data_IF_244565895876
#
_entry.id   IF_244565895876
#
_cell.length_a   1.000
_cell.length_b   1.000
_cell.length_c   1.000
_cell.angle_alpha   90.00
_cell.angle_beta   90.00
_cell.angle_gamma   90.00
#
_symmetry.space_group_name_H-M   'P 1'
#
loop_
_entity.id
_entity.type
_entity.pdbx_description
1 polymer ?
#
# COMPACT_ATOMS: atom_id res chain seq x y z
N UNK A 1 -19.53 -13.46 11.81
CA UNK A 1 -19.62 -14.05 10.46
C UNK A 1 -18.87 -15.55 10.46
N UNK A 2 -19.71 -16.73 9.80
CA UNK A 2 -19.26 -17.50 9.35
C UNK A 2 -18.35 -17.57 8.16
N UNK A 3 -17.61 -18.87 7.92
CA UNK A 3 -16.67 -18.78 6.91
C UNK A 3 -17.35 -20.24 5.86
N UNK A 4 -18.17 -19.50 4.51
CA UNK A 4 -18.56 -20.06 3.79
C UNK A 4 -17.90 -20.89 2.77
N UNK A 5 -18.51 -21.64 1.92
CA UNK A 5 -17.84 -22.22 0.60
C UNK A 5 -18.30 -20.91 -0.34
N UNK A 6 -17.78 -20.40 -1.70
CA UNK A 6 -18.02 -20.08 -2.72
C UNK A 6 -19.84 -20.01 -3.07
N UNK A 7 -20.27 -21.25 -3.22
CA UNK A 7 -21.74 -21.32 -3.04
C UNK A 7 -22.54 -20.64 -2.09
N UNK A 8 -21.80 -19.91 -0.99
CA UNK A 8 -22.67 -20.14 0.24
C UNK A 8 -22.96 -21.34 1.75
N UNK A 9 -22.44 -22.65 1.47
CA UNK A 9 -22.70 -23.59 2.46
C UNK A 9 -22.06 -23.62 2.99
N UNK A 10 -21.94 -24.16 4.48
CA UNK A 10 -21.42 -24.19 5.58
C UNK A 10 -20.20 -25.14 4.72
N UNK A 11 -18.98 -24.75 5.15
CA UNK A 11 -17.60 -25.92 5.40
C UNK A 11 -17.78 -26.84 6.06
N UNK A 12 -17.46 -27.97 5.73
CA UNK A 12 -17.40 -29.50 6.00
C UNK A 12 -16.22 -30.09 5.88
N UNK A 13 -15.66 -30.83 6.86
CA UNK A 13 -14.67 -32.11 5.65
C UNK A 13 -15.62 -33.43 5.21
N UNK A 14 -16.56 -33.57 5.60
CA UNK A 14 -17.50 -34.45 5.18
C UNK A 14 -17.99 -34.36 4.20
N UNK A 15 -18.18 -33.13 3.48
CA UNK A 15 -18.83 -32.63 2.33
C UNK A 15 -17.71 -32.60 1.20
N UNK A 16 -16.07 -32.36 1.60
CA UNK A 16 -15.29 -32.16 1.15
C UNK A 16 -15.20 -30.59 0.32
N UNK A 17 -16.15 -29.90 1.30
CA UNK A 17 -15.61 -28.13 0.31
C UNK A 17 -15.10 -27.61 1.82
N UNK A 18 -14.52 -28.57 2.54
CA UNK A 18 -13.30 -27.34 3.68
C UNK A 18 -12.17 -27.02 2.56
N UNK A 19 -11.75 -26.08 2.94
CA UNK A 19 -10.34 -25.21 2.56
C UNK A 19 -9.31 -25.62 3.44
N UNK A 20 -8.26 -25.60 3.04
CA UNK A 20 -7.18 -26.48 4.19
C UNK A 20 -5.90 -24.65 3.87
N UNK A 21 -6.72 -24.49 5.36
CA UNK A 21 -5.71 -22.95 5.39
C UNK A 21 -3.98 -22.84 5.24
N UNK A 22 -3.87 -23.96 5.44
CA UNK A 22 -1.97 -24.64 5.03
C UNK A 22 -1.90 -24.78 3.89
N UNK A 23 -2.48 -25.57 2.99
CA UNK A 23 -1.93 -25.08 1.42
C UNK A 23 -2.28 -23.88 0.97
N UNK A 24 -3.27 -23.69 1.40
CA UNK A 24 -3.70 -21.90 1.18
C UNK A 24 -2.60 -21.00 1.05
N UNK A 25 -2.05 -21.14 2.78
CA UNK A 25 -1.07 -20.18 2.83
C UNK A 25 -0.12 -20.30 2.00
N UNK A 26 0.64 -21.81 1.66
CA UNK A 26 1.60 -22.52 0.87
C UNK A 26 1.37 -21.33 -0.52
N UNK A 27 0.17 -21.63 -1.13
CA UNK A 27 0.28 -21.02 -2.38
C UNK A 27 0.09 -19.90 -2.73
N UNK A 28 -0.68 -18.85 -2.19
CA UNK A 28 -0.81 -17.73 -2.08
C UNK A 28 -0.32 -16.69 -0.98
N UNK A 29 0.66 -17.06 -0.14
CA UNK A 29 1.10 -16.37 1.19
C UNK A 29 -0.09 -15.86 2.36
N UNK A 30 0.37 -15.76 3.54
CA UNK A 30 -0.07 -15.42 4.79
C UNK A 30 -1.19 -13.83 4.28
N UNK A 31 -0.11 -13.29 3.99
CA UNK A 31 -0.68 -11.78 3.98
C UNK A 31 -2.08 -11.47 2.47
N UNK A 32 -1.63 -11.82 1.74
CA UNK A 32 -3.20 -11.73 1.08
C UNK A 32 -4.56 -12.97 1.17
N UNK A 33 -4.28 -14.01 2.15
CA UNK A 33 -5.26 -14.29 2.39
C UNK A 33 -5.80 -13.51 3.46
N UNK A 34 -5.14 -12.60 4.54
CA UNK A 34 -5.72 -12.22 5.55
C UNK A 34 -6.08 -10.50 5.11
N UNK A 35 -5.66 -10.22 4.12
CA UNK A 35 -6.65 -8.75 3.43
C UNK A 35 -7.52 -9.85 3.09
N UNK A 36 -7.61 -10.61 2.29
CA UNK A 36 -8.69 -10.89 1.71
C UNK A 36 -9.82 -11.31 2.73
N UNK A 37 -9.50 -12.26 3.53
CA UNK A 37 -10.53 -12.43 4.65
C UNK A 37 -11.33 -10.82 5.23
N UNK A 38 -10.40 -9.75 5.72
CA UNK A 38 -10.79 -8.70 6.36
C UNK A 38 -11.72 -7.91 5.25
N UNK A 39 -11.24 -7.64 3.95
CA UNK A 39 -11.85 -6.72 3.03
C UNK A 39 -12.97 -7.44 2.18
N UNK A 40 -13.25 -8.63 1.64
CA UNK A 40 -14.19 -9.48 1.46
C UNK A 40 -15.32 -9.73 1.79
N UNK A 41 -15.83 -9.35 2.86
CA UNK A 41 -16.96 -9.19 3.83
C UNK A 41 -17.15 -8.32 4.90
N UNK A 42 -18.14 -7.72 5.26
CA UNK A 42 -18.16 -7.06 6.71
C UNK A 42 -17.95 -7.94 7.77
N UNK A 43 -17.61 -7.50 9.28
CA UNK A 43 -17.10 -8.48 10.21
C UNK A 43 -18.60 -9.42 10.53
N UNK A 44 -19.45 -8.49 10.18
CA UNK A 44 -20.89 -9.22 10.72
C UNK A 44 -21.90 -10.23 9.52
N UNK A 45 -21.18 -10.03 8.41
CA UNK A 45 -21.61 -10.67 7.62
C UNK A 45 -20.94 -12.00 7.90
N UNK A 46 -21.74 -13.08 6.72
CA UNK A 46 -20.87 -14.83 6.27
C UNK A 46 -19.82 -14.58 5.41
N UNK A 47 -18.60 -14.92 5.52
CA UNK A 47 -17.76 -14.91 4.31
C UNK A 47 -17.94 -15.79 3.35
N UNK A 48 -18.37 -15.41 2.14
CA UNK A 48 -17.97 -16.50 1.45
C UNK A 48 -16.59 -16.70 1.06
N UNK A 49 -15.48 -17.99 1.16
CA UNK A 49 -14.59 -18.04 0.93
C UNK A 49 -14.02 -18.30 -0.97
N UNK A 50 -13.47 -17.82 -1.74
CA UNK A 50 -13.26 -18.24 -2.96
C UNK A 50 -11.84 -18.15 -3.17
N UNK A 51 -10.61 -19.05 -3.42
CA UNK A 51 -9.92 -18.61 -4.17
C UNK A 51 -9.81 -17.75 -4.76
N UNK A 52 -10.14 -17.86 -6.06
CA UNK A 52 -10.26 -16.66 -7.48
C UNK A 52 -10.25 -15.10 -6.32
N UNK A 53 -10.68 -14.79 -5.27
CA UNK A 53 -10.60 -13.59 -4.89
C UNK A 53 -9.59 -13.49 -4.06
N UNK A 54 -8.94 -14.46 -3.54
CA UNK A 54 -7.30 -14.46 -2.74
C UNK A 54 -6.31 -13.80 -4.14
N UNK A 55 -6.55 -14.62 -4.98
CA UNK A 55 -5.61 -14.24 -6.46
C UNK A 55 -5.83 -13.10 -6.84
N UNK A 56 -6.99 -12.58 -6.54
CA UNK A 56 -7.79 -11.20 -7.14
C UNK A 56 -6.71 -10.14 -6.18
N UNK A 57 -6.66 -10.68 -5.01
CA UNK A 57 -5.81 -9.61 -4.19
C UNK A 57 -4.72 -9.70 -4.26
N UNK A 58 -4.47 -10.49 -4.43
CA UNK A 58 -2.48 -10.73 -4.17
C UNK A 58 -2.37 -10.19 -5.67
N UNK A 59 -3.15 -10.00 -6.97
CA UNK A 59 -2.78 -9.27 -8.10
C UNK A 59 -3.04 -7.95 -8.12
N UNK A 60 -4.09 -7.46 -7.23
CA UNK A 60 -4.72 -6.20 -8.09
C UNK A 60 -4.32 -5.23 -6.79
N UNK A 61 -3.79 -5.54 -5.66
CA UNK A 61 -3.74 -5.17 -4.45
C UNK A 61 -1.66 -5.21 -4.36
N UNK A 62 -1.32 -6.16 -3.53
CA UNK A 62 -0.22 -6.75 -4.01
C UNK A 62 0.49 -6.17 -4.53
N UNK A 63 0.00 -6.84 -5.68
CA UNK A 63 0.92 -6.69 -7.08
C UNK A 63 1.22 -5.45 -7.78
N UNK A 64 0.24 -4.29 -7.31
CA UNK A 64 -0.02 -2.64 -7.81
C UNK A 64 1.01 -2.21 -7.02
N UNK A 65 1.02 -2.49 -5.53
CA UNK A 65 1.82 -1.54 -4.49
C UNK A 65 3.32 -2.33 -4.68
N UNK A 66 3.69 -3.57 -5.18
CA UNK A 66 5.03 -4.01 -5.84
C UNK A 66 5.50 -3.25 -6.91
N UNK A 67 5.01 -3.39 -7.69
CA UNK A 67 5.35 -2.53 -9.23
C UNK A 67 5.55 -0.71 -9.08
N UNK A 68 4.57 -0.44 -8.21
CA UNK A 68 5.00 1.04 -7.51
C UNK A 68 6.41 0.93 -6.99
N UNK A 69 6.15 0.28 -5.73
CA UNK A 69 7.52 0.60 -4.98
C UNK A 69 8.92 0.14 -6.02
N UNK A 70 8.47 -1.08 -7.40
CA UNK A 70 9.88 -1.17 -7.81
C UNK A 70 10.16 0.22 -8.92
N UNK A 71 8.90 0.48 -9.13
CA UNK A 71 9.01 1.75 -10.17
C UNK A 71 10.08 3.19 -9.51
N UNK A 72 9.56 3.28 -8.19
CA UNK A 72 10.18 4.20 -6.93
C UNK A 72 11.74 3.80 -6.60
N UNK A 73 11.48 2.72 -6.28
CA UNK A 73 13.38 1.92 -6.25
C UNK A 73 14.37 1.80 -7.45
N UNK A 74 13.44 1.94 -8.34
CA UNK A 74 14.26 1.98 -9.67
C UNK A 74 15.01 3.10 -9.73
N UNK A 75 14.39 4.23 -9.51
CA UNK A 75 14.82 5.31 -10.15
C UNK A 75 15.57 5.99 -8.72
N UNK A 76 14.47 6.11 -8.04
CA UNK A 76 15.67 6.44 -6.83
C UNK A 76 16.95 5.65 -6.39
N UNK A 77 17.20 4.38 -7.12
CA UNK A 77 18.72 4.19 -7.10
C UNK A 77 19.23 4.67 -8.06
N UNK A 78 18.51 4.82 -9.58
CA UNK A 78 19.70 5.52 -10.43
C UNK A 78 19.79 6.96 -10.33
N UNK A 79 19.19 8.06 -9.30
CA UNK A 79 18.99 9.12 -9.24
C UNK A 79 19.64 9.29 -7.50
N UNK A 80 20.59 8.21 -7.44
CA UNK A 80 20.74 7.92 -5.38
C UNK A 80 19.97 9.26 -4.72
N UNK A 81 18.75 8.94 -4.86
CA UNK A 81 17.75 9.42 -3.46
C UNK A 81 17.98 8.71 -2.33
N UNK A 82 18.57 9.59 -1.26
CA UNK A 82 18.68 9.40 -0.06
C UNK A 82 17.49 9.59 0.91
N UNK A 83 17.12 10.62 0.34
CA UNK A 83 16.02 11.81 1.39
C UNK A 83 16.57 12.27 2.43
N UNK A 84 18.30 12.49 1.70
CA UNK A 84 19.15 13.37 2.65
C UNK A 84 18.82 15.19 2.47
N UNK A 85 18.13 15.23 1.19
CA UNK A 85 17.96 16.42 0.43
C UNK A 85 17.06 17.44 1.49
N UNK A 86 17.04 18.77 1.23
CA UNK A 86 15.76 19.39 2.05
C UNK A 86 14.61 19.31 1.77
N UNK A 87 13.95 18.86 2.74
CA UNK A 87 12.07 18.39 2.79
C UNK A 87 11.58 20.24 1.51
N UNK A 88 11.04 19.59 0.38
CA UNK A 88 10.48 20.91 -0.25
C UNK A 88 8.74 21.02 0.26
N UNK A 89 9.64 22.17 1.12
CA UNK A 89 7.10 22.60 1.73
C UNK A 89 6.38 21.88 0.44
N UNK A 90 5.23 21.66 1.31
CA UNK A 90 4.01 21.75 0.57
C UNK A 90 3.89 22.50 -0.28
N UNK A 91 3.80 23.72 -0.08
CA UNK A 91 3.52 24.88 -1.19
C UNK A 91 3.69 25.27 -2.01
N UNK A 92 5.34 24.63 -1.93
CA UNK A 92 6.36 24.54 -3.31
C UNK A 92 6.59 23.49 -4.26
N UNK A 93 5.50 22.31 -4.08
CA UNK A 93 5.26 21.20 -4.61
C UNK A 93 4.39 21.55 -5.70
N UNK A 94 4.56 20.56 -6.67
CA UNK A 94 3.51 20.85 -7.73
C UNK A 94 1.94 20.38 -7.43
N UNK A 95 1.24 20.71 -8.22
CA UNK A 95 -0.23 20.58 -7.40
C UNK A 95 -0.66 18.99 -7.37
N UNK A 96 -0.35 18.12 -8.61
CA UNK A 96 -0.64 16.70 -8.50
C UNK A 96 0.58 16.25 -7.13
N UNK A 97 1.81 16.39 -6.83
CA UNK A 97 1.87 16.14 -5.15
C UNK A 97 1.04 16.45 -4.09
N UNK A 98 0.53 17.34 -4.23
CA UNK A 98 -0.37 18.25 -3.03
C UNK A 98 -1.44 17.66 -2.90
N UNK A 99 -2.21 17.54 -3.95
CA UNK A 99 -3.48 16.37 -4.56
C UNK A 99 -2.92 14.72 -3.69
N UNK A 100 -2.21 14.33 -4.02
CA UNK A 100 -2.15 12.45 -3.81
C UNK A 100 -1.99 13.16 -1.81
N UNK A 101 -1.27 13.75 -1.64
CA UNK A 101 -0.45 14.14 -0.16
C UNK A 101 -2.28 14.29 0.37
N UNK A 102 -3.29 15.21 -0.57
CA UNK A 102 -4.10 15.40 0.54
C UNK A 102 -5.11 14.08 0.59
N UNK A 103 -4.98 12.94 -0.51
CA UNK A 103 -5.96 12.15 -0.70
C UNK A 103 -5.26 10.95 -0.09
N UNK A 104 -3.62 11.10 0.65
CA UNK A 104 -3.21 10.45 1.85
C UNK A 104 -4.08 10.68 3.09
N UNK A 105 -4.25 12.06 3.40
CA UNK A 105 -4.53 12.31 4.64
C UNK A 105 -5.87 12.29 4.83
N UNK A 106 -6.61 12.40 3.97
CA UNK A 106 -8.24 11.88 3.81
C UNK A 106 -7.92 10.29 4.02
N UNK A 107 -7.18 9.18 3.13
CA UNK A 107 -6.95 7.95 3.53
C UNK A 107 -6.80 7.59 5.06
N UNK A 108 -5.55 8.52 6.37
CA UNK A 108 -5.67 8.28 7.01
C UNK A 108 -6.65 7.47 8.44
N UNK A 109 -7.69 8.90 7.66
CA UNK A 109 -8.89 9.24 8.53
C UNK A 109 -9.91 8.03 7.73
N UNK A 110 -10.21 7.44 6.59
CA UNK A 110 -10.95 6.73 6.20
C UNK A 110 -10.58 5.28 6.12
N UNK A 111 -9.37 5.15 6.23
CA UNK A 111 -8.58 4.13 5.56
C UNK A 111 -9.39 2.76 4.38
N UNK A 112 -9.43 3.89 3.25
CA UNK A 112 -10.02 2.67 1.86
C UNK A 112 -8.82 2.42 1.49
N UNK A 113 -7.46 2.00 1.66
CA UNK A 113 -6.12 1.58 1.41
C UNK A 113 -6.20 0.73 -0.01
N UNK A 114 -7.13 -0.21 -0.25
CA UNK A 114 -7.16 -0.54 -1.73
C UNK A 114 -6.77 0.43 -2.56
N UNK A 115 -8.28 1.12 -2.66
CA UNK A 115 -8.67 2.03 -3.81
C UNK A 115 -7.71 2.91 -4.25
N UNK A 116 -6.78 3.93 -3.02
CA UNK A 116 -5.56 4.53 -2.89
C UNK A 116 -4.73 3.80 -3.38
N UNK A 117 -4.17 3.01 -3.42
CA UNK A 117 -3.17 2.03 -3.82
C UNK A 117 -3.21 1.89 -5.42
N UNK A 118 -4.95 1.53 -5.55
CA UNK A 118 -4.70 0.92 -7.39
C UNK A 118 -5.11 2.37 -8.62
N UNK A 119 -6.12 2.92 -7.43
CA UNK A 119 -6.85 3.96 -8.35
C UNK A 119 -5.96 5.44 -8.08
N UNK A 120 -6.01 5.75 -7.20
CA UNK A 120 -5.28 7.16 -6.86
C UNK A 120 -3.23 7.25 -6.94
N UNK A 121 -2.81 5.73 -6.34
CA UNK A 121 -1.49 6.06 -6.35
C UNK A 121 -0.88 5.98 -7.63
N UNK A 122 -1.37 4.06 -8.38
CA UNK A 122 -0.83 3.62 -9.27
C UNK A 122 -1.22 4.10 -10.76
N UNK A 123 -2.51 4.31 -10.69
CA UNK A 123 -3.45 4.55 -12.06
C UNK A 123 -3.67 6.26 -12.36
N UNK A 124 -3.26 7.64 -11.33
CA UNK A 124 -3.25 8.48 -11.39
C UNK A 124 -1.94 9.39 -11.04
N UNK A 125 -1.70 9.39 -9.94
CA UNK A 125 -0.28 9.76 -9.76
C UNK A 125 1.33 9.30 -10.22
N UNK A 126 1.29 8.17 -10.41
CA UNK A 126 2.60 7.61 -10.69
C UNK A 126 2.49 7.54 -12.32
N UNK A 127 1.56 7.60 -12.84
CA UNK A 127 1.45 7.48 -14.42
C UNK A 127 1.32 8.62 -15.15
N UNK A 128 0.85 9.69 -14.01
CA UNK A 128 0.77 11.32 -14.82
C UNK A 128 2.61 11.59 -14.38
N UNK A 129 3.12 11.24 -13.40
CA UNK A 129 4.54 11.60 -12.89
C UNK A 129 5.39 11.11 -13.44
N UNK A 130 5.37 10.10 -14.12
CA UNK A 130 6.44 9.29 -14.65
C UNK A 130 7.91 10.19 -15.45
N UNK A 131 7.39 11.07 -16.23
CA UNK A 131 8.20 11.82 -16.90
C UNK A 131 9.17 12.71 -16.09
N UNK A 132 8.66 12.82 -14.69
CA UNK A 132 9.77 13.70 -13.46
C UNK A 132 10.79 12.49 -13.01
N UNK A 133 10.50 11.16 -13.13
CA UNK A 133 11.26 10.58 -13.05
C UNK A 133 12.45 10.28 -14.00
N UNK A 134 12.15 10.56 -15.21
CA UNK A 134 12.80 10.10 -16.23
C UNK A 134 14.13 11.15 -16.65
N UNK A 135 14.98 10.69 -16.50
CA UNK A 135 16.75 11.44 -16.81
C UNK A 135 16.24 12.91 -16.13
N UNK A 136 16.84 13.50 -17.65
CA UNK A 136 17.18 15.07 -16.50
C UNK A 136 18.02 15.18 -15.44
N UNK A 137 17.89 17.03 -15.08
CA UNK A 137 18.48 17.10 -13.91
C UNK A 137 17.69 16.59 -12.50
N UNK A 138 18.85 16.48 -11.87
CA UNK A 138 18.17 16.39 -10.10
C UNK A 138 17.49 17.76 -9.34
N UNK A 139 16.52 17.89 -10.10
CA UNK A 139 15.77 19.27 -10.20
C UNK A 139 14.75 18.93 -8.77
N UNK A 140 14.63 20.53 -7.87
CA UNK A 140 13.35 20.47 -7.06
C UNK A 140 11.86 19.63 -6.66
N UNK A 141 11.51 19.85 -8.49
CA UNK A 141 10.75 19.11 -8.96
C UNK A 141 10.83 17.86 -8.81
N UNK A 142 12.13 17.02 -9.03
CA UNK A 142 12.40 15.59 -8.84
C UNK A 142 12.61 14.94 -7.52
N UNK A 143 13.38 15.72 -7.31
CA UNK A 143 12.91 16.01 -5.04
C UNK A 143 11.95 15.90 -5.01
N UNK A 144 10.79 16.41 -5.03
CA UNK A 144 9.71 16.78 -4.52
C UNK A 144 8.97 15.42 -4.46
N UNK A 145 8.84 14.81 -6.31
CA UNK A 145 8.28 13.35 -6.53
C UNK A 145 8.49 12.91 -5.72
N UNK A 146 9.93 12.35 -5.62
CA UNK A 146 10.99 10.97 -4.82
C UNK A 146 10.00 11.30 -3.42
N UNK A 147 10.16 12.59 -2.39
CA UNK A 147 9.83 12.68 -1.38
C UNK A 147 8.09 12.06 -1.22
N UNK A 148 7.22 12.61 -1.88
CA UNK A 148 6.25 12.76 -2.25
C UNK A 148 5.73 11.09 -2.24
N UNK A 149 6.51 10.34 -2.85
CA UNK A 149 5.71 9.14 -3.72
C UNK A 149 6.57 7.80 -2.38
N UNK A 150 7.71 8.58 -1.88
CA UNK A 150 8.43 7.92 -0.61
C UNK A 150 7.14 7.91 0.67
N UNK A 151 6.42 9.22 0.97
CA UNK A 151 5.70 9.29 1.99
C UNK A 151 4.52 8.60 1.99
N UNK A 152 4.00 8.80 0.38
CA UNK A 152 3.11 7.22 0.46
C UNK A 152 3.15 5.90 0.51
N UNK A 153 4.04 5.44 0.25
CA UNK A 153 4.44 3.83 0.26
C UNK A 153 4.79 3.55 1.82
N UNK A 154 5.43 4.91 2.82
CA UNK A 154 5.96 4.29 3.95
C UNK A 154 4.21 4.50 4.58
N UNK A 155 3.90 5.02 4.47
CA UNK A 155 2.22 5.38 5.16
C UNK A 155 1.78 4.28 4.60
N UNK A 156 1.17 4.19 3.63
CA UNK A 156 0.60 2.45 3.36
C UNK A 156 0.95 1.98 4.07
N UNK A 157 2.63 1.44 4.10
CA UNK A 157 3.41 0.28 4.60
C UNK A 157 2.92 -0.03 6.55
N UNK A 158 2.58 1.66 7.13
CA UNK A 158 2.24 1.25 8.23
C UNK A 158 0.75 1.32 8.39
N UNK A 159 0.07 1.74 7.75
CA UNK A 159 -1.35 1.61 7.97
C UNK A 159 -1.71 -0.01 7.73
N UNK A 160 -1.18 -0.75 6.59
CA UNK A 160 -1.53 -2.13 5.95
C UNK A 160 -0.83 -2.89 7.06
N UNK A 161 0.03 -2.69 8.18
CA UNK A 161 1.18 -3.43 8.59
C UNK A 161 -0.02 -4.82 9.52
N UNK A 162 -0.91 -3.66 10.31
CA UNK A 162 -1.93 -4.92 11.27
C UNK A 162 -2.64 -5.89 10.07
N UNK A 163 -2.50 -6.14 9.00
CA UNK A 163 -3.33 -6.75 8.06
C UNK A 163 -2.34 -7.75 7.48
N UNK A 164 -1.09 -6.51 6.82
CA UNK A 164 -0.15 -7.60 5.76
C UNK A 164 0.87 -7.43 6.78
N UNK A 165 1.46 -8.17 7.86
CA UNK A 165 2.22 -8.04 8.55
C UNK A 165 3.77 -8.39 8.01
N UNK A 166 4.02 -9.29 7.05
CA UNK A 166 5.10 -9.71 6.34
C UNK A 166 5.58 -8.50 4.93
N UNK A 167 4.70 -8.59 4.75
CA UNK A 167 4.60 -7.76 3.52
C UNK A 167 5.00 -6.27 4.03
N UNK A 168 4.12 -5.80 4.70
CA UNK A 168 4.77 -4.35 4.90
C UNK A 168 6.09 -4.11 5.99
N UNK A 169 6.52 -5.27 6.65
CA UNK A 169 7.53 -5.09 6.88
C UNK A 169 8.49 -4.72 6.58
N UNK A 170 8.56 -5.77 4.99
CA UNK A 170 9.47 -5.77 3.97
C UNK A 170 9.49 -4.54 3.46
N UNK A 171 8.26 -4.24 3.13
CA UNK A 171 8.48 -2.67 2.38
C UNK A 171 8.78 -1.49 3.18
N UNK A 172 8.29 -1.53 4.13
CA UNK A 172 9.33 -0.34 5.31
C UNK A 172 10.46 -0.57 5.45
N UNK A 173 11.27 -1.51 5.51
CA UNK A 173 12.88 -2.26 5.54
C UNK A 173 13.47 -1.53 4.68
N UNK A 174 12.92 -1.94 3.52
CA UNK A 174 13.55 -1.58 2.31
C UNK A 174 14.18 0.19 1.82
N UNK A 175 12.66 0.80 1.94
CA UNK A 175 12.22 1.83 2.37
C UNK A 175 13.67 2.66 2.87
N UNK A 176 13.15 2.34 4.67
CA UNK A 176 14.14 2.89 5.69
C UNK A 176 15.67 2.44 5.80
N UNK A 177 15.69 0.74 4.72
CA UNK A 177 17.39 0.97 4.32
C UNK A 177 18.32 1.93 3.95
N UNK A 178 17.62 2.34 3.00
CA UNK A 178 18.74 3.15 2.34
C UNK A 178 18.47 4.94 3.25
N UNK A 179 17.32 5.42 3.53
CA UNK A 179 17.19 6.61 4.39
C UNK A 179 17.63 6.79 5.31
N UNK A 180 17.20 5.70 6.15
CA UNK A 180 17.53 5.42 7.33
C UNK A 180 16.79 6.30 8.57
N UNK A 181 15.44 6.96 7.72
CA UNK A 181 14.55 7.59 8.34
C UNK A 181 13.98 6.91 9.69
N UNK A 182 13.63 6.29 9.90
CA UNK A 182 13.45 4.74 10.60
C UNK A 182 14.50 3.75 11.04
N UNK A 183 14.64 3.10 12.14
CA UNK A 183 15.86 2.33 12.91
C UNK A 183 15.32 1.18 13.55
N UNK A 184 13.51 0.86 12.74
CA UNK A 184 12.68 -0.60 13.69
C UNK A 184 12.13 -0.92 12.61
N UNK A 185 10.95 -1.87 13.09
CA UNK A 185 10.79 -2.21 12.48
C UNK A 185 9.19 -1.92 12.18
N UNK A 186 8.16 -2.13 11.22
CA UNK A 186 6.53 -1.22 10.89
C UNK A 186 5.91 -1.42 11.88
N UNK A 187 6.15 -2.31 12.96
CA UNK A 187 5.31 -2.79 13.51
C UNK A 187 5.58 -1.60 15.41
N UNK A 188 6.69 -1.51 14.94
CA UNK A 188 6.98 -0.09 16.20
C UNK A 188 6.69 1.29 16.01
N UNK A 189 7.04 1.41 14.46
CA UNK A 189 5.92 2.63 14.35
C UNK A 189 5.25 3.57 14.62
N UNK A 190 5.12 4.41 14.75
CA UNK A 190 3.62 5.43 15.31
C UNK A 190 2.80 5.13 14.41
N UNK A 191 0.68 4.73 14.67
CA UNK A 191 0.48 4.86 13.88
C UNK A 191 0.18 6.74 13.19
N UNK A 192 -0.02 6.98 11.90
CA UNK A 192 0.33 7.79 10.94
C UNK A 192 -1.30 9.16 11.62
N UNK A 193 -0.53 10.22 11.77
CA UNK A 193 -2.01 11.09 12.06
C UNK A 193 -1.74 11.90 10.23
N UNK A 194 -3.10 12.32 10.75
CA UNK A 194 -3.59 13.16 9.27
C UNK A 194 -3.17 14.45 9.90
N UNK A 195 -3.02 15.51 8.58
CA UNK A 195 -2.62 16.40 9.09
C UNK A 195 -3.93 17.60 7.82
N UNK A 196 -5.13 17.46 8.83
CA UNK A 196 -6.47 18.03 8.27
C UNK A 196 -6.01 19.90 7.38
N UNK A 197 -4.88 20.13 7.73
CA UNK A 197 -4.52 21.56 7.08
C UNK A 197 -4.68 20.85 5.09
N UNK A 198 -3.88 19.58 5.43
CA UNK A 198 -3.78 19.02 3.67
C UNK A 198 -4.81 18.51 3.14
N UNK A 199 -6.28 18.30 3.77
CA UNK A 199 -7.06 17.61 3.24
C UNK A 199 -7.90 18.68 2.77
N UNK A 200 -7.72 18.74 0.97
CA UNK A 200 -8.44 19.98 0.17
C UNK A 200 -10.08 19.63 0.59
N UNK A 201 -10.82 20.77 1.09
CA UNK A 201 -12.06 21.09 1.02
C UNK A 201 -12.68 20.66 -0.47
N UNK A 202 -13.73 19.86 -0.78
CA UNK A 202 -14.30 19.61 -1.99
C UNK A 202 -15.22 21.40 -1.82
#
# INVERSE_FOLDING_TARGET
GLVLDAKGNKMSKRLGNAVDPFSTIATYGSDPLRWYMITNSQPWDNLKFDMAGIDEVKRKFFGTLYNTYGFFALYANVDHFRYAEAEVAIEERPEIDRWILSLLNSLIKEVAIQDFVIENLSNWYVRLSRKRYWGGEYSQDKISAYQTLYTCLETIAILSAPIAPFYMEKLFGDLNKVTGRHSGSVHLADFPKADEKLIANE
#
